data_IF_635480618086
#
_entry.id   IF_635480618086
#
_cell.length_a   1.000
_cell.length_b   1.000
_cell.length_c   1.000
_cell.angle_alpha   90.00
_cell.angle_beta   90.00
_cell.angle_gamma   90.00
#
_symmetry.space_group_name_H-M   'P 1'
#
loop_
_entity.id
_entity.type
_entity.pdbx_description
1 polymer ?
#
# COMPACT_ATOMS: atom_id res chain seq x y z
N UNK A 1 -17.59 -7.41 15.96
CA UNK A 1 -16.39 -7.16 16.94
C UNK A 1 -15.33 -6.68 15.99
N UNK A 2 -14.93 -5.14 16.75
CA UNK A 2 -13.89 -4.55 15.88
C UNK A 2 -12.74 -5.15 15.98
N UNK A 3 -11.93 -5.80 14.68
CA UNK A 3 -10.44 -5.89 14.41
C UNK A 3 -9.67 -4.85 15.42
N UNK A 4 -9.10 -4.92 16.00
CA UNK A 4 -8.20 -3.90 17.16
C UNK A 4 -7.15 -4.13 17.10
N UNK A 5 -6.05 -3.81 15.41
CA UNK A 5 -4.53 -3.54 15.77
C UNK A 5 -4.17 -3.89 14.13
N UNK A 6 -4.82 -4.70 13.66
CA UNK A 6 -4.06 -5.27 12.30
C UNK A 6 -4.58 -4.54 10.96
N UNK A 7 -5.84 -4.83 10.64
CA UNK A 7 -6.56 -4.74 9.28
C UNK A 7 -7.04 -2.77 10.05
N UNK A 8 -6.93 -1.76 9.09
CA UNK A 8 -6.69 -0.31 9.01
C UNK A 8 -8.68 -0.21 9.17
N UNK A 9 -9.07 0.43 10.36
CA UNK A 9 -9.98 0.63 10.36
C UNK A 9 -10.92 1.20 8.60
N UNK A 10 -11.24 1.11 8.10
CA UNK A 10 -12.51 0.87 7.29
C UNK A 10 -13.76 1.87 7.73
N UNK A 11 -13.16 3.45 7.26
CA UNK A 11 -14.26 3.91 7.74
C UNK A 11 -15.20 4.13 6.50
N UNK A 12 -16.83 4.68 7.04
CA UNK A 12 -17.61 5.24 5.66
C UNK A 12 -17.05 5.86 4.41
N UNK A 13 -15.89 6.88 4.69
CA UNK A 13 -15.69 7.76 4.04
C UNK A 13 -14.21 6.83 2.80
N UNK A 14 -13.64 5.88 3.30
CA UNK A 14 -12.75 4.71 2.62
C UNK A 14 -13.79 3.90 1.99
N UNK A 15 -14.73 3.70 2.01
CA UNK A 15 -15.75 2.62 1.30
C UNK A 15 -16.09 3.31 0.54
N UNK A 16 -16.70 4.35 0.10
CA UNK A 16 -17.04 5.27 -0.71
C UNK A 16 -16.27 5.91 -1.39
N UNK A 17 -14.93 6.17 -1.13
CA UNK A 17 -13.94 6.49 -1.73
C UNK A 17 -13.41 5.18 -2.89
N UNK A 18 -13.23 3.94 -2.52
CA UNK A 18 -13.14 2.96 -3.03
C UNK A 18 -14.29 2.82 -4.06
N UNK A 19 -15.29 2.58 -3.59
CA UNK A 19 -16.32 2.53 -4.85
C UNK A 19 -16.99 3.52 -5.95
N UNK A 20 -16.80 4.56 -5.30
CA UNK A 20 -16.23 5.70 -6.05
C UNK A 20 -15.34 5.80 -7.31
N UNK A 21 -14.22 4.82 -6.87
CA UNK A 21 -13.39 4.79 -8.02
C UNK A 21 -13.88 3.25 -8.87
N UNK A 22 -13.95 1.99 -7.85
CA UNK A 22 -14.37 1.02 -8.35
C UNK A 22 -15.67 0.69 -9.24
N UNK A 23 -16.27 1.47 -9.43
CA UNK A 23 -17.51 1.33 -9.79
C UNK A 23 -17.84 1.73 -11.51
N UNK A 24 -17.38 2.40 -11.87
CA UNK A 24 -17.25 3.07 -13.42
C UNK A 24 -16.13 2.42 -13.96
N UNK A 25 -15.48 1.46 -13.45
CA UNK A 25 -14.10 0.81 -13.86
C UNK A 25 -14.28 -1.12 -14.14
N UNK A 26 -15.12 -1.23 -12.94
CA UNK A 26 -15.01 -2.32 -13.18
C UNK A 26 -16.33 -3.28 -12.30
N UNK A 27 -17.33 -2.56 -12.04
CA UNK A 27 -19.09 -3.06 -11.33
C UNK A 27 -19.45 -4.35 -12.49
N UNK A 28 -18.96 -4.23 -13.78
CA UNK A 28 -19.53 -5.54 -14.80
C UNK A 28 -18.80 -6.64 -14.59
N UNK A 29 -17.94 -7.06 -13.61
CA UNK A 29 -17.63 -8.14 -13.14
C UNK A 29 -16.77 -8.42 -11.91
N UNK A 30 -16.91 -7.36 -11.24
CA UNK A 30 -16.36 -6.49 -9.64
C UNK A 30 -17.50 -6.44 -8.77
N UNK A 31 -17.69 -7.09 -7.53
CA UNK A 31 -18.70 -6.69 -7.07
C UNK A 31 -17.97 -6.20 -5.18
N UNK A 32 -18.27 -5.05 -4.79
CA UNK A 32 -17.70 -4.44 -3.91
C UNK A 32 -18.82 -5.08 -2.40
N UNK A 33 -18.29 -6.27 -1.53
CA UNK A 33 -19.38 -6.22 -0.18
C UNK A 33 -19.06 -5.97 0.65
N UNK A 34 -19.79 -4.83 1.64
CA UNK A 34 -20.07 -4.61 2.98
C UNK A 34 -19.94 -4.97 3.76
N UNK A 35 -19.59 -6.01 4.34
CA UNK A 35 -19.84 -6.78 5.74
C UNK A 35 -18.86 -7.44 6.60
N UNK A 36 -19.06 -8.45 7.09
CA UNK A 36 -18.37 -9.08 8.12
C UNK A 36 -17.81 -10.64 6.96
N UNK A 37 -16.11 -11.22 7.28
CA UNK A 37 -16.67 -11.85 6.52
C UNK A 37 -17.21 -13.43 6.85
N UNK A 38 -17.44 -13.86 8.07
CA UNK A 38 -18.75 -14.43 8.62
C UNK A 38 -19.99 -14.69 8.34
N UNK A 39 -20.64 -12.83 7.61
CA UNK A 39 -22.21 -12.61 7.47
C UNK A 39 -21.68 -12.65 5.53
N UNK A 40 -20.37 -12.42 5.12
CA UNK A 40 -20.44 -12.21 3.73
C UNK A 40 -20.15 -14.34 3.21
N UNK A 41 -19.99 -15.61 4.19
CA UNK A 41 -20.06 -16.44 3.49
C UNK A 41 -21.45 -16.72 3.31
N UNK A 42 -22.49 -16.32 3.42
CA UNK A 42 -23.84 -16.83 3.24
C UNK A 42 -24.48 -16.40 2.28
N UNK A 43 -23.34 -15.56 1.56
CA UNK A 43 -23.46 -15.10 -0.04
C UNK A 43 -23.51 -15.90 -1.01
N UNK A 44 -22.34 -17.02 -1.14
CA UNK A 44 -22.02 -18.29 -1.85
C UNK A 44 -22.17 -19.52 -1.36
N UNK A 45 -22.69 -20.18 -2.27
CA UNK A 45 -23.00 -21.47 -2.49
C UNK A 45 -21.72 -22.32 -1.90
N UNK A 46 -21.67 -23.44 -1.72
CA UNK A 46 -20.63 -24.68 -1.60
C UNK A 46 -20.04 -25.03 -2.72
N UNK A 47 -18.97 -25.16 -2.74
CA UNK A 47 -18.24 -25.44 -3.82
C UNK A 47 -18.23 -24.01 -4.98
N UNK A 48 -18.54 -23.21 -4.77
CA UNK A 48 -18.53 -22.03 -5.71
C UNK A 48 -17.28 -21.27 -6.41
N UNK A 49 -16.26 -21.23 -5.09
CA UNK A 49 -14.71 -20.30 -5.10
C UNK A 49 -13.87 -21.12 -5.44
N UNK A 50 -12.90 -20.32 -7.01
CA UNK A 50 -12.42 -21.00 -7.39
C UNK A 50 -10.82 -20.65 -6.71
N UNK A 51 -10.77 -19.30 -6.04
CA UNK A 51 -9.83 -18.80 -5.87
C UNK A 51 -10.92 -17.62 -4.42
N UNK A 52 -9.31 -17.91 -3.63
CA UNK A 52 -9.94 -17.24 -2.36
C UNK A 52 -8.47 -16.59 -1.91
N UNK A 53 -8.98 -15.02 -1.47
CA UNK A 53 -7.63 -14.36 -1.04
C UNK A 53 -7.91 -14.01 0.84
N UNK A 54 -7.43 -14.73 1.49
CA UNK A 54 -7.45 -14.30 3.00
C UNK A 54 -6.35 -13.51 3.37
N UNK A 55 -6.83 -12.00 3.26
CA UNK A 55 -5.98 -10.64 3.90
C UNK A 55 -6.87 -10.20 5.20
N UNK A 56 -7.52 -10.85 6.23
CA UNK A 56 -7.68 -10.56 7.10
C UNK A 56 -7.44 -10.51 8.40
N UNK A 57 -8.06 -10.45 9.79
CA UNK A 57 -7.04 -10.72 10.84
C UNK A 57 -5.82 -11.10 11.47
N UNK A 58 -4.62 -10.56 11.71
CA UNK A 58 -3.32 -11.61 11.25
C UNK A 58 -3.02 -12.42 12.37
N UNK A 59 -4.25 -12.32 13.95
CA UNK A 59 -4.21 -13.44 14.87
C UNK A 59 -4.03 -15.15 14.17
N UNK A 60 -3.12 -15.86 14.66
CA UNK A 60 -3.56 -17.14 14.39
C UNK A 60 -5.48 -17.92 14.04
N UNK A 61 -5.51 -17.07 15.55
CA UNK A 61 -7.35 -18.15 15.56
C UNK A 61 -8.25 -17.15 14.72
N UNK A 62 -7.65 -15.98 14.12
CA UNK A 62 -8.72 -15.82 12.91
C UNK A 62 -8.63 -15.99 11.45
N UNK A 63 -7.22 -15.97 11.72
CA UNK A 63 -7.07 -17.03 9.70
C UNK A 63 -7.47 -17.83 9.84
N UNK A 64 -7.01 -18.80 11.34
CA UNK A 64 -7.95 -20.20 10.82
C UNK A 64 -8.95 -20.19 11.04
N UNK A 65 -10.06 -19.27 11.98
CA UNK A 65 -11.48 -19.31 11.70
C UNK A 65 -12.07 -18.79 10.19
N UNK A 66 -11.08 -17.65 9.57
CA UNK A 66 -11.69 -17.82 8.11
C UNK A 66 -11.14 -18.70 7.41
N UNK A 67 -10.34 -19.91 7.34
CA UNK A 67 -9.82 -20.21 6.28
C UNK A 67 -11.25 -21.85 6.86
N UNK A 68 -11.09 -22.04 8.00
CA UNK A 68 -12.43 -22.87 8.51
C UNK A 68 -13.87 -22.73 7.42
N UNK A 69 -13.87 -21.42 8.06
CA UNK A 69 -15.30 -20.96 7.46
C UNK A 69 -15.53 -20.96 6.08
N UNK A 70 -14.58 -20.52 5.25
CA UNK A 70 -14.71 -20.54 3.80
C UNK A 70 -14.41 -21.73 3.11
N UNK A 71 -14.00 -23.18 3.98
CA UNK A 71 -12.78 -23.89 2.89
C UNK A 71 -14.37 -24.92 2.45
N UNK A 72 -15.50 -24.97 2.81
CA UNK A 72 -16.52 -25.51 2.46
C UNK A 72 -17.13 -24.53 0.97
N UNK A 73 -16.79 -23.29 0.69
CA UNK A 73 -17.01 -22.65 -0.24
C UNK A 73 -16.25 -23.06 -1.18
N UNK A 74 -15.10 -22.99 -1.52
CA UNK A 74 -14.35 -23.85 -2.66
C UNK A 74 -14.34 -25.16 -3.39
N UNK A 75 -14.19 -24.42 -4.33
CA UNK A 75 -14.56 -25.43 -5.62
C UNK A 75 -13.44 -26.68 -5.91
N UNK A 76 -13.95 -27.90 -6.60
CA UNK A 76 -13.07 -28.91 -6.51
C UNK A 76 -11.72 -28.36 -6.98
N UNK A 77 -11.62 -27.27 -7.65
CA UNK A 77 -10.52 -26.70 -8.32
C UNK A 77 -9.78 -25.24 -7.49
N UNK A 78 -10.31 -25.35 -6.40
CA UNK A 78 -9.70 -24.30 -5.20
C UNK A 78 -8.72 -24.23 -4.70
N UNK A 79 -8.20 -22.49 -4.95
CA UNK A 79 -6.75 -22.09 -4.27
C UNK A 79 -6.85 -21.42 -3.15
N UNK A 80 -6.45 -21.25 -2.20
CA UNK A 80 -6.44 -20.48 -1.08
C UNK A 80 -5.27 -19.42 -1.09
N UNK A 81 -4.98 -18.54 -0.96
CA UNK A 81 -4.21 -16.80 -0.52
C UNK A 81 -4.01 -16.85 0.50
N UNK A 82 -3.09 -16.85 0.96
CA UNK A 82 -2.92 -16.40 2.40
C UNK A 82 -1.74 -14.96 2.61
N UNK A 83 -2.20 -14.23 2.68
CA UNK A 83 -1.48 -12.79 3.23
C UNK A 83 -0.70 -12.90 4.02
N UNK A 84 0.72 -12.19 4.23
CA UNK A 84 2.04 -11.39 5.52
C UNK A 84 2.01 -13.73 5.93
N UNK A 85 2.15 -13.97 5.11
CA UNK A 85 2.66 -15.67 5.98
C UNK A 85 3.88 -15.41 6.15
N UNK A 86 4.96 -14.49 5.61
CA UNK A 86 6.69 -14.15 6.19
C UNK A 86 6.41 -13.27 7.04
N UNK A 87 5.66 -12.81 7.77
CA UNK A 87 5.23 -11.49 8.99
C UNK A 87 5.67 -12.34 10.48
N UNK A 88 6.63 -12.05 11.32
CA UNK A 88 7.29 -12.31 12.69
C UNK A 88 6.92 -11.41 13.93
N UNK A 89 6.16 -10.74 13.52
CA UNK A 89 5.67 -9.66 14.69
C UNK A 89 5.35 -10.58 15.92
N UNK A 90 5.02 -9.68 16.96
CA UNK A 90 4.47 -9.93 17.97
C UNK A 90 3.04 -9.98 17.80
N UNK A 91 2.17 -10.74 18.14
CA UNK A 91 0.67 -11.54 17.79
C UNK A 91 0.09 -11.42 16.59
N UNK A 92 1.55 -11.68 15.30
CA UNK A 92 1.03 -12.73 14.53
C UNK A 92 1.26 -13.54 14.20
N UNK A 93 -0.14 -14.08 13.65
CA UNK A 93 -0.15 -15.35 13.84
C UNK A 93 -0.16 -16.54 12.35
N UNK A 94 -0.61 -15.24 11.25
CA UNK A 94 -0.64 -16.26 10.04
C UNK A 94 0.62 -17.09 9.18
N UNK A 95 1.46 -17.12 10.24
CA UNK A 95 3.23 -17.68 9.16
C UNK A 95 2.92 -18.97 10.53
N UNK A 96 2.26 -19.08 11.52
CA UNK A 96 2.26 -20.25 12.27
C UNK A 96 0.92 -21.34 11.61
N UNK A 97 -0.40 -20.42 11.47
CA UNK A 97 -1.03 -21.29 10.65
C UNK A 97 -1.13 -21.90 9.35
N UNK A 98 -0.35 -21.23 8.46
CA UNK A 98 0.48 -21.59 7.72
C UNK A 98 0.95 -22.54 7.43
N UNK A 99 2.04 -23.09 8.02
CA UNK A 99 3.11 -24.24 8.54
C UNK A 99 2.61 -25.36 8.78
N UNK A 100 0.94 -25.40 9.74
CA UNK A 100 0.17 -26.25 10.14
C UNK A 100 -0.79 -26.41 8.76
N UNK A 101 -0.97 -25.81 7.73
CA UNK A 101 -1.81 -26.12 6.29
C UNK A 101 -1.03 -26.38 5.42
N UNK A 102 0.17 -25.88 5.10
CA UNK A 102 1.31 -26.48 4.09
C UNK A 102 1.04 -27.46 3.95
N UNK A 103 1.38 -28.53 5.59
CA UNK A 103 1.52 -29.75 5.52
C UNK A 103 0.37 -30.63 5.49
N UNK A 104 -0.54 -30.25 5.18
CA UNK A 104 -1.38 -30.76 4.68
C UNK A 104 -2.56 -31.02 3.38
N UNK A 105 -2.01 -29.99 2.58
CA UNK A 105 -2.28 -29.38 1.32
C UNK A 105 -1.22 -29.04 0.28
N UNK A 106 -0.99 -29.72 -0.37
CA UNK A 106 -0.20 -29.29 -1.74
C UNK A 106 -0.07 -27.10 -1.76
N UNK A 107 1.13 -26.61 -1.48
CA UNK A 107 1.43 -26.20 -1.41
C UNK A 107 2.56 -25.15 -1.84
N UNK A 108 3.02 -23.70 -1.92
CA UNK A 108 3.46 -22.85 -2.91
C UNK A 108 3.56 -21.42 -2.12
N UNK A 109 4.92 -21.08 -1.00
CA UNK A 109 5.09 -19.98 -0.77
C UNK A 109 6.23 -18.88 -1.03
N UNK A 110 5.79 -17.80 -1.84
CA UNK A 110 6.78 -16.21 -2.17
C UNK A 110 7.29 -16.15 -0.92
N UNK A 111 8.03 -15.98 -0.31
CA UNK A 111 8.94 -15.49 0.80
C UNK A 111 9.29 -14.33 0.77
N UNK A 112 9.36 -13.43 -0.30
CA UNK A 112 9.76 -11.96 -0.67
C UNK A 112 8.75 -10.61 0.47
N UNK A 113 8.62 -9.72 0.41
CA UNK A 113 7.84 -8.86 0.79
C UNK A 113 7.44 -9.22 2.00
N UNK A 114 6.03 -9.33 2.55
CA UNK A 114 5.60 -9.86 4.03
C UNK A 114 4.86 -11.30 3.52
N UNK A 115 5.36 -12.35 2.92
CA UNK A 115 4.59 -13.35 2.12
C UNK A 115 4.13 -13.39 1.64
N UNK A 116 3.50 -14.59 0.86
CA UNK A 116 2.28 -14.96 0.07
C UNK A 116 2.66 -16.48 -0.03
N UNK A 117 1.38 -17.37 0.96
CA UNK A 117 0.88 -18.68 0.61
C UNK A 117 0.37 -19.38 -0.54
N UNK A 118 -0.04 -19.91 -1.22
CA UNK A 118 -0.86 -20.33 -2.33
C UNK A 118 -1.31 -22.05 -1.63
N UNK A 119 -2.43 -22.13 -1.56
CA UNK A 119 -2.87 -23.27 -1.26
C UNK A 119 -3.72 -24.34 -1.93
N UNK A 120 -3.18 -25.37 -2.54
CA UNK A 120 -4.37 -26.20 -3.25
C UNK A 120 -5.25 -27.02 -2.78
N UNK A 121 -6.56 -26.79 -2.26
CA UNK A 121 -7.59 -27.03 -0.89
C UNK A 121 -8.34 -28.07 -2.12
N UNK A 122 -8.46 -27.82 -3.62
CA UNK A 122 -9.59 -28.03 -4.64
C UNK A 122 -8.59 -29.49 -4.62
N UNK A 123 -9.66 -30.57 -5.31
CA UNK A 123 -9.14 -32.05 -5.44
C UNK A 123 -8.86 -31.90 -7.08
N UNK A 124 -8.73 -31.03 -7.53
CA UNK A 124 -8.05 -31.16 -9.03
C UNK A 124 -7.46 -29.19 -9.38
N UNK A 125 -6.23 -29.62 -9.33
CA UNK A 125 -5.21 -28.38 -9.41
C UNK A 125 -5.38 -28.01 -11.03
N UNK A 126 -5.20 -26.48 -10.84
CA UNK A 126 -5.48 -26.24 -12.23
C UNK A 126 -3.70 -26.17 -13.18
N UNK A 127 -4.35 -26.88 -14.55
CA UNK A 127 -3.03 -27.18 -14.96
C UNK A 127 -1.98 -26.26 -15.17
N UNK A 128 -2.19 -24.89 -15.67
CA UNK A 128 -1.91 -23.57 -15.67
C UNK A 128 -0.74 -23.22 -14.07
N UNK A 129 -1.18 -23.83 -13.34
CA UNK A 129 -0.52 -23.48 -12.01
C UNK A 129 0.18 -24.85 -11.49
N UNK A 130 0.01 -26.21 -11.70
CA UNK A 130 0.18 -27.21 -11.18
C UNK A 130 1.96 -26.95 -11.13
N UNK A 131 2.66 -26.65 -11.92
CA UNK A 131 3.87 -26.47 -11.80
C UNK A 131 4.45 -26.25 -10.68
N UNK A 132 3.76 -24.90 -9.93
CA UNK A 132 4.19 -24.24 -8.57
C UNK A 132 4.35 -25.35 -7.63
N UNK A 133 3.02 -26.07 -7.96
CA UNK A 133 3.68 -27.34 -6.50
C UNK A 133 3.86 -27.90 -6.57
N UNK A 134 5.11 -28.65 -8.12
CA UNK A 134 5.77 -29.28 -7.89
C UNK A 134 6.91 -29.32 -7.95
N UNK A 135 7.63 -28.63 -7.96
CA UNK A 135 8.95 -27.51 -7.86
C UNK A 135 9.87 -28.14 -6.84
N UNK A 136 10.90 -28.98 -7.22
CA UNK A 136 11.85 -29.07 -6.57
C UNK A 136 12.65 -28.29 -5.56
N UNK A 137 13.54 -28.55 -5.03
CA UNK A 137 14.34 -27.69 -4.18
C UNK A 137 15.42 -26.83 -4.66
N UNK A 138 16.00 -27.28 -5.92
CA UNK A 138 17.20 -26.90 -6.42
C UNK A 138 16.43 -25.32 -7.62
N UNK A 139 15.13 -25.64 -7.90
CA UNK A 139 14.55 -24.84 -8.72
C UNK A 139 13.55 -23.82 -8.13
N UNK A 140 13.34 -24.27 -6.67
CA UNK A 140 12.58 -23.31 -5.93
C UNK A 140 13.02 -21.87 -6.04
N UNK A 141 14.09 -21.67 -5.72
CA UNK A 141 14.85 -20.11 -5.90
C UNK A 141 15.23 -20.20 -6.45
N UNK A 142 15.15 -19.92 -7.34
CA UNK A 142 15.09 -19.42 -9.46
C UNK A 142 13.78 -18.72 -9.67
N UNK A 143 12.34 -20.12 -9.39
CA UNK A 143 11.24 -19.14 -9.65
C UNK A 143 10.82 -18.28 -7.99
N UNK A 144 11.04 -18.13 -7.26
CA UNK A 144 10.65 -17.08 -6.02
C UNK A 144 12.02 -15.48 -6.84
N UNK A 145 12.90 -15.50 -7.19
CA UNK A 145 13.67 -14.63 -7.57
C UNK A 145 13.14 -13.82 -8.58
N UNK A 146 12.75 -15.23 -9.29
CA UNK A 146 11.69 -14.30 -10.51
C UNK A 146 10.79 -13.53 -10.16
N UNK A 147 9.41 -13.76 -9.61
CA UNK A 147 8.63 -13.18 -9.07
C UNK A 147 9.11 -12.23 -8.17
N UNK A 148 10.06 -12.36 -7.17
CA UNK A 148 10.98 -11.07 -6.48
C UNK A 148 11.07 -9.99 -7.21
N UNK A 149 12.16 -10.45 -8.53
CA UNK A 149 12.59 -9.43 -9.08
C UNK A 149 11.61 -8.57 -10.06
N UNK A 150 10.73 -9.41 -10.79
CA UNK A 150 9.26 -8.73 -10.95
C UNK A 150 8.38 -7.89 -9.91
N UNK A 151 8.40 -8.24 -8.85
CA UNK A 151 8.06 -7.03 -7.58
C UNK A 151 8.65 -5.69 -7.68
N UNK A 152 10.10 -6.07 -7.70
CA UNK A 152 10.73 -5.29 -7.11
C UNK A 152 10.70 -4.29 -8.34
N UNK A 153 10.80 -3.99 -9.50
CA UNK A 153 10.35 -3.42 -10.63
C UNK A 153 8.98 -2.72 -10.56
N UNK A 154 7.76 -3.44 -10.11
CA UNK A 154 6.92 -2.99 -10.02
C UNK A 154 6.52 -1.81 -8.62
N UNK A 155 7.23 -2.14 -7.62
CA UNK A 155 7.47 -1.50 -6.25
C UNK A 155 8.37 -0.21 -6.47
N UNK A 156 9.29 -0.09 -7.25
CA UNK A 156 10.12 0.96 -7.98
C UNK A 156 9.59 2.00 -8.65
N UNK A 157 8.71 1.36 -9.96
CA UNK A 157 8.03 2.47 -10.34
C UNK A 157 7.04 2.87 -9.51
N UNK A 158 6.05 2.37 -8.90
CA UNK A 158 5.17 3.10 -8.08
C UNK A 158 5.84 4.28 -6.96
N UNK A 159 6.97 3.63 -6.24
CA UNK A 159 7.91 4.82 -5.83
C UNK A 159 8.63 5.79 -6.64
N UNK A 160 8.75 6.19 -7.81
CA UNK A 160 9.01 6.83 -8.14
C UNK A 160 8.31 7.63 -8.68
N UNK A 161 6.70 7.27 -8.79
CA UNK A 161 5.58 8.46 -9.06
C UNK A 161 5.16 8.98 -7.44
N UNK A 162 5.35 8.40 -7.13
CA UNK A 162 5.05 8.60 -4.99
C UNK A 162 6.25 9.78 -4.80
N UNK A 163 7.27 9.79 -5.33
CA UNK A 163 8.53 10.56 -4.94
C UNK A 163 8.56 11.89 -6.10
N UNK A 164 7.93 12.09 -6.90
CA UNK A 164 7.37 12.61 -7.99
C UNK A 164 6.66 13.69 -7.53
N UNK A 165 5.10 13.14 -7.16
CA UNK A 165 4.42 13.81 -6.12
C UNK A 165 4.70 14.64 -5.32
N UNK A 166 5.53 14.00 -4.48
CA UNK A 166 6.37 14.74 -3.12
C UNK A 166 6.91 15.43 -3.43
N UNK A 167 7.77 15.51 -4.52
CA UNK A 167 8.69 16.59 -5.37
C UNK A 167 7.88 17.61 -5.54
N UNK A 168 6.94 17.50 -6.19
CA UNK A 168 6.04 18.69 -6.72
C UNK A 168 5.61 19.34 -5.45
N UNK A 169 5.26 18.91 -4.72
CA UNK A 169 4.31 19.30 -2.84
C UNK A 169 5.77 20.06 -2.38
N UNK A 170 6.63 19.85 -2.22
CA UNK A 170 7.56 20.35 -1.58
C UNK A 170 8.02 21.19 -2.16
N UNK A 171 8.51 21.75 -3.54
CA UNK A 171 8.41 22.46 -5.38
C UNK A 171 7.94 23.82 -4.67
N UNK A 172 6.17 23.61 -4.52
CA UNK A 172 5.47 24.33 -4.16
C UNK A 172 5.33 25.03 -3.03
N UNK A 173 5.70 24.29 -1.80
CA UNK A 173 5.87 24.61 -0.12
C UNK A 173 7.03 25.39 -0.91
N UNK A 174 8.11 25.60 -1.12
CA UNK A 174 9.52 26.35 -0.78
C UNK A 174 9.07 27.44 -2.00
N UNK A 175 8.53 27.50 -3.02
CA UNK A 175 7.88 28.85 -3.49
C UNK A 175 6.95 29.76 -2.73
N UNK A 176 5.81 29.24 -1.82
CA UNK A 176 5.11 29.53 -1.17
C UNK A 176 6.00 30.28 0.05
N UNK A 177 7.22 29.61 0.59
CA UNK A 177 8.20 29.96 1.57
C UNK A 177 9.19 31.51 1.05
N UNK A 178 9.18 31.04 -0.16
CA UNK A 178 10.11 31.88 -0.37
C UNK A 178 9.45 33.19 -1.10
N UNK A 179 8.44 33.06 -1.20
CA UNK A 179 6.89 34.86 -1.23
C UNK A 179 6.95 34.95 -0.04
N UNK A 180 6.58 34.50 0.82
CA UNK A 180 6.59 34.62 1.97
C UNK A 180 8.19 35.31 2.74
N UNK A 181 8.88 34.94 2.57
CA UNK A 181 10.17 35.75 3.28
C UNK A 181 10.34 36.68 2.36
N UNK A 182 10.58 36.54 1.06
CA UNK A 182 10.36 38.30 0.16
C UNK A 182 9.49 39.25 0.80
N UNK A 183 8.37 38.70 1.15
CA UNK A 183 7.07 39.66 1.37
C UNK A 183 7.80 40.25 2.89
N UNK A 184 7.99 39.39 3.89
CA UNK A 184 8.32 39.98 4.92
C UNK A 184 9.60 40.60 5.04
N UNK A 185 10.76 40.64 4.31
CA UNK A 185 12.00 41.42 4.16
C UNK A 185 11.38 42.79 3.11
N UNK A 186 10.61 42.72 2.03
CA UNK A 186 10.04 43.68 1.95
C UNK A 186 9.49 44.80 2.61
N UNK A 187 8.27 44.16 3.74
CA UNK A 187 7.83 44.98 4.51
C UNK A 187 8.79 45.16 5.88
N UNK A 188 10.10 44.71 6.24
CA UNK A 188 10.70 45.34 6.82
C UNK A 188 11.60 46.85 6.51
N UNK A 189 12.04 46.07 5.22
CA UNK A 189 12.70 47.28 4.36
C UNK A 189 11.90 48.58 4.22
N UNK A 190 10.44 48.76 3.99
CA UNK A 190 9.69 49.62 3.99
C UNK A 190 9.13 50.37 5.77
N UNK A 191 9.24 49.47 6.57
CA UNK A 191 9.41 50.13 7.95
C UNK A 191 10.61 51.08 8.15
N UNK A 192 11.56 49.91 8.00
CA UNK A 192 13.04 51.05 7.71
C UNK A 192 12.94 52.55 7.46
N UNK A 193 12.37 52.32 6.08
CA UNK A 193 12.41 53.73 5.54
C UNK A 193 11.35 54.88 5.70
N UNK A 194 10.53 54.34 6.18
CA UNK A 194 9.51 55.16 7.30
C UNK A 194 9.58 55.69 8.81
N UNK A 195 10.23 54.88 9.15
CA UNK A 195 11.26 55.25 10.73
C UNK A 195 12.31 56.11 10.65
N UNK A 196 13.33 55.97 9.47
CA UNK A 196 14.44 56.68 9.20
C UNK A 196 13.67 58.28 8.85
N UNK A 197 12.85 58.04 8.07
CA UNK A 197 12.58 59.35 7.11
C UNK A 197 13.39 59.57 6.01
N UNK A 198 12.39 59.97 4.88
CA UNK A 198 12.82 59.51 3.20
C UNK A 198 14.01 60.36 3.25
N UNK A 199 14.28 61.74 4.26
CA UNK A 199 15.37 62.60 4.00
C UNK A 199 16.82 61.97 3.89
N UNK A 200 16.84 60.93 4.72
CA UNK A 200 18.55 60.66 5.47
C UNK A 200 18.76 59.48 4.60
N UNK A 201 17.78 58.40 3.76
CA UNK A 201 18.17 57.76 2.89
C UNK A 201 18.34 58.21 1.37
N UNK A 202 17.64 59.26 1.08
CA UNK A 202 18.20 59.89 -0.11
C UNK A 202 19.41 60.59 -0.47
N UNK A 203 19.89 60.82 0.77
CA UNK A 203 20.94 61.47 1.03
C UNK A 203 22.30 60.91 0.98
N UNK A 204 22.28 59.33 1.45
CA UNK A 204 23.31 58.47 1.26
C UNK A 204 23.35 57.89 0.10
N UNK A 205 22.24 57.45 -0.41
CA UNK A 205 22.30 57.13 -1.66
C UNK A 205 22.64 57.75 -2.80
N UNK A 206 22.36 59.36 -2.81
CA UNK A 206 23.13 60.11 -3.85
C UNK A 206 24.26 60.46 -3.54
N UNK A 207 25.01 60.20 -2.28
CA UNK A 207 26.21 60.04 -2.06
C UNK A 207 27.15 59.26 -3.03
N UNK A 208 26.73 57.78 -2.25
CA UNK A 208 27.02 56.16 -2.64
C UNK A 208 26.99 56.40 -4.25
N UNK A 209 25.96 57.05 -4.90
CA UNK A 209 26.39 56.99 -6.26
C UNK A 209 27.24 58.29 -6.53
N UNK A 210 27.10 58.99 -6.02
CA UNK A 210 28.29 60.03 -6.39
C UNK A 210 30.03 59.76 -6.56
N UNK A 211 29.87 58.79 -4.97
CA UNK A 211 31.66 58.67 -5.14
C UNK A 211 31.71 57.01 -6.54
N UNK A 212 30.64 56.35 -6.57
CA UNK A 212 31.25 55.48 -7.51
C UNK A 212 31.40 56.44 -9.09
N UNK A 213 31.64 57.61 -9.57
CA UNK A 213 31.13 58.25 -10.26
C UNK A 213 32.76 58.78 -10.79
N UNK A 214 33.16 59.13 -9.15
CA UNK A 214 34.49 59.57 -9.77
C UNK A 214 35.68 59.09 -8.91
N UNK A 215 35.77 57.06 -8.63
CA UNK A 215 36.54 56.47 -8.82
C UNK A 215 36.85 55.55 -10.24
#
# INVERSE_FOLDING_TARGET
>A
MVGRSHAGRLDDEDFLRLKQYHDPLYSDFSTLIRSTFDEAVDHFADGEIDLLHIDGFHTYEAVKHDFETWLPKMSHKGIILFHDTNERKTDFGVHKFWREVSEKFPSFELLHGHGLGLLAVGSQIPTEIEFIFQVKDNELATIRNFFKVLGERLESIKNMQEYEKKMQEYEKKMQEYESTVKRSLLLRAYRSLKTEGFKTFSLKFINFIKKRKNA
#
